data_IF_479674837617
#
_entry.id   IF_479674837617
#
_cell.length_a   1.000
_cell.length_b   1.000
_cell.length_c   1.000
_cell.angle_alpha   90.00
_cell.angle_beta   90.00
_cell.angle_gamma   90.00
#
_symmetry.space_group_name_H-M   'P 1'
#
loop_
_entity.id
_entity.type
_entity.pdbx_description
1 polymer ?
#
# COMPACT_ATOMS: atom_id res chain seq x y z
N UNK A 1 -14.90 1.48 -25.39
CA UNK A 1 -13.74 1.87 -24.83
C UNK A 1 -13.58 3.14 -23.37
N UNK A 2 -12.51 2.97 -22.68
CA UNK A 2 -13.04 3.91 -21.40
C UNK A 2 -12.45 5.08 -21.56
N UNK A 3 -12.95 6.23 -21.36
CA UNK A 3 -12.03 7.41 -21.16
C UNK A 3 -11.76 7.79 -19.67
N UNK A 4 -10.93 7.93 -19.70
CA UNK A 4 -10.08 8.53 -18.26
C UNK A 4 -9.87 10.05 -17.66
N UNK A 5 -10.24 10.98 -16.84
CA UNK A 5 -10.10 11.74 -16.66
C UNK A 5 -9.35 12.39 -15.07
N UNK A 6 -7.70 12.48 -15.89
CA UNK A 6 -6.80 12.59 -15.16
C UNK A 6 -6.85 13.82 -14.00
N UNK A 7 -6.92 14.13 -13.10
CA UNK A 7 -6.71 15.32 -12.18
C UNK A 7 -5.65 15.01 -10.90
N UNK A 8 -4.71 15.90 -11.52
CA UNK A 8 -3.48 16.39 -10.37
C UNK A 8 -3.37 17.14 -9.57
N UNK A 9 -3.37 16.67 -8.08
CA UNK A 9 -3.47 17.65 -6.96
C UNK A 9 -2.26 17.72 -6.22
N UNK A 10 -2.21 18.39 -5.33
CA UNK A 10 -1.34 18.67 -4.50
C UNK A 10 -0.97 17.39 -3.60
N UNK A 11 -0.47 17.33 -2.72
CA UNK A 11 -0.01 16.05 -1.98
C UNK A 11 -1.50 16.18 -0.96
N UNK A 12 -1.65 17.20 -0.28
CA UNK A 12 -2.58 17.39 0.91
C UNK A 12 -3.94 17.26 0.00
N UNK A 13 -4.32 17.70 -0.55
CA UNK A 13 -5.50 17.81 -1.55
C UNK A 13 -6.03 16.49 -1.62
N UNK A 14 -4.81 15.60 -2.35
CA UNK A 14 -5.09 14.29 -3.05
C UNK A 14 -5.28 13.17 -2.06
N UNK A 15 -4.60 13.38 -0.32
CA UNK A 15 -4.74 12.54 0.81
C UNK A 15 -6.05 12.82 1.22
N UNK A 16 -6.97 13.99 1.09
CA UNK A 16 -7.69 14.65 1.89
C UNK A 16 -9.21 13.86 1.27
N UNK A 17 -8.78 13.67 -0.19
CA UNK A 17 -9.54 13.19 -1.21
C UNK A 17 -9.34 11.52 -1.56
N UNK A 18 -8.86 11.44 -1.01
CA UNK A 18 -8.45 9.92 -0.87
C UNK A 18 -9.25 9.38 0.24
N UNK A 19 -8.89 9.76 1.48
CA UNK A 19 -10.24 9.71 2.93
C UNK A 19 -11.08 9.58 2.49
N UNK A 20 -11.95 10.46 1.63
CA UNK A 20 -12.96 10.98 1.53
C UNK A 20 -13.62 10.12 0.47
N UNK A 21 -13.02 9.44 -0.12
CA UNK A 21 -13.57 8.42 -1.14
C UNK A 21 -13.95 9.33 -2.49
N UNK A 22 -13.28 10.42 -2.43
CA UNK A 22 -13.34 11.20 -3.77
C UNK A 22 -13.12 11.33 -5.14
N UNK A 23 -12.97 9.74 -5.50
CA UNK A 23 -12.22 9.37 -6.84
C UNK A 23 -13.18 8.05 -7.32
N UNK A 24 -13.24 7.66 -8.31
CA UNK A 24 -13.19 6.53 -9.21
C UNK A 24 -12.16 5.44 -8.84
N UNK A 25 -10.84 6.23 -9.57
CA UNK A 25 -9.82 5.58 -9.34
C UNK A 25 -8.66 6.34 -8.96
N UNK A 26 -8.28 6.13 -8.34
CA UNK A 26 -6.52 6.21 -7.71
C UNK A 26 -5.48 5.88 -7.66
N UNK A 27 -4.37 6.45 -7.80
CA UNK A 27 -2.80 5.81 -7.80
C UNK A 27 -2.37 5.88 -5.96
N UNK A 28 -1.94 4.56 -5.62
CA UNK A 28 -1.56 4.62 -4.49
C UNK A 28 -0.08 3.96 -4.12
N UNK A 29 0.05 3.71 -3.25
CA UNK A 29 1.90 2.56 -2.98
C UNK A 29 1.53 2.25 -2.06
N UNK A 30 1.85 0.93 -1.90
CA UNK A 30 2.00 0.11 -0.51
C UNK A 30 3.36 0.60 0.40
N UNK A 31 2.72 0.08 1.32
CA UNK A 31 3.90 0.53 2.52
C UNK A 31 4.84 -0.43 2.36
N UNK A 32 6.11 0.74 2.42
CA UNK A 32 7.42 -0.23 1.75
C UNK A 32 8.15 -0.91 3.52
N UNK A 33 9.47 -1.29 4.06
CA UNK A 33 9.94 -2.03 4.73
C UNK A 33 8.67 -1.82 5.80
N UNK A 34 8.33 -2.72 7.01
CA UNK A 34 9.21 -4.08 6.83
C UNK A 34 8.64 -5.24 5.68
N UNK A 35 7.65 -4.94 4.85
CA UNK A 35 7.13 -5.34 3.51
C UNK A 35 6.73 -6.69 4.04
N UNK A 36 5.58 -6.63 5.44
CA UNK A 36 4.92 -7.50 6.23
C UNK A 36 3.13 -7.21 6.27
N UNK A 37 2.83 -8.04 5.16
CA UNK A 37 1.34 -8.16 4.65
C UNK A 37 0.00 -7.15 5.67
N UNK A 38 0.55 -7.54 7.13
CA UNK A 38 -0.21 -6.99 8.24
C UNK A 38 -0.47 -5.79 8.12
N UNK A 39 0.94 -4.38 7.57
CA UNK A 39 0.61 -3.12 7.47
C UNK A 39 -0.23 -2.71 6.84
N UNK A 40 -0.65 -3.59 5.56
CA UNK A 40 -1.46 -2.94 4.31
C UNK A 40 -2.89 -3.70 4.41
N UNK A 41 -3.02 -4.36 5.13
CA UNK A 41 -4.43 -5.03 5.75
C UNK A 41 -5.11 -4.25 6.58
N UNK A 42 -3.68 -3.71 7.98
CA UNK A 42 -4.47 -2.42 8.33
C UNK A 42 -4.76 -0.93 8.17
N UNK A 43 -4.16 -0.88 7.05
CA UNK A 43 -4.58 0.08 6.06
C UNK A 43 -5.80 0.32 5.41
N UNK A 44 -6.29 -0.87 4.82
CA UNK A 44 -7.06 -1.63 4.63
C UNK A 44 -8.70 -1.76 5.08
N UNK A 45 -8.54 -1.75 6.65
CA UNK A 45 -9.30 -1.81 7.43
C UNK A 45 -9.59 -0.33 8.00
N UNK A 46 -8.80 0.82 8.24
CA UNK A 46 -8.82 1.74 9.03
C UNK A 46 -9.65 2.53 8.09
N UNK A 47 -10.25 3.38 8.52
CA UNK A 47 -11.23 4.66 7.78
C UNK A 47 -10.52 5.77 7.56
N UNK A 48 -8.97 6.00 7.86
CA UNK A 48 -8.40 7.55 7.38
C UNK A 48 -7.71 7.24 6.16
N UNK A 49 -7.65 6.36 5.65
CA UNK A 49 -7.08 5.70 4.53
C UNK A 49 -7.86 5.30 3.48
N UNK A 50 -7.51 5.52 1.85
CA UNK A 50 -7.51 5.84 1.11
C UNK A 50 -8.35 3.67 0.54
N UNK A 51 -7.22 3.26 0.81
CA UNK A 51 -7.43 1.80 0.93
C UNK A 51 -8.75 1.53 1.37
N UNK A 52 -9.15 1.88 2.68
CA UNK A 52 -10.57 1.71 3.62
C UNK A 52 -11.63 2.23 2.19
N UNK A 53 -11.48 3.41 1.65
CA UNK A 53 -12.88 3.63 0.70
C UNK A 53 -12.88 3.08 -0.28
N UNK A 54 -11.61 2.56 -1.00
CA UNK A 54 -11.76 1.71 -2.52
C UNK A 54 -12.67 0.88 -2.24
N UNK A 55 -12.43 0.17 -0.79
CA UNK A 55 -13.50 -1.03 -0.43
C UNK A 55 -14.90 -0.60 -0.16
N UNK A 56 -15.82 0.37 -0.23
CA UNK A 56 -16.64 1.01 0.37
C UNK A 56 -17.97 0.67 -0.42
N UNK A 57 -17.99 0.20 -1.75
CA UNK A 57 -18.49 -0.18 -2.68
C UNK A 57 -19.22 -2.19 -2.70
N UNK A 58 -18.25 -2.73 -1.78
CA UNK A 58 -18.39 -4.62 -2.28
C UNK A 58 -19.59 -4.70 -0.85
N UNK A 59 -20.12 -5.45 -1.77
CA UNK A 59 -21.62 -6.04 -0.51
C UNK A 59 -21.04 -6.92 0.37
N UNK A 60 -20.11 -7.92 0.68
CA UNK A 60 -19.47 -7.93 1.55
C UNK A 60 -17.98 -7.68 2.38
N UNK A 61 -18.25 -6.40 2.35
CA UNK A 61 -17.29 -5.11 3.27
C UNK A 61 -16.98 -6.02 4.39
N UNK A 62 -18.30 -6.18 5.15
CA UNK A 62 -18.01 -6.38 6.56
C UNK A 62 -17.64 -7.54 6.87
N UNK A 63 -18.02 -8.92 6.27
CA UNK A 63 -16.91 -10.11 6.03
C UNK A 63 -15.52 -9.52 6.46
N UNK A 64 -15.47 -9.05 5.15
CA UNK A 64 -13.75 -8.40 4.96
C UNK A 64 -12.55 -7.77 5.68
N UNK A 65 -13.76 -6.61 7.15
CA UNK A 65 -13.37 -6.61 7.83
C UNK A 65 -13.21 -7.10 8.90
N UNK A 66 -13.87 -8.21 9.44
CA UNK A 66 -13.77 -8.88 10.26
C UNK A 66 -12.81 -10.20 9.90
N UNK A 67 -12.48 -10.67 9.03
CA UNK A 67 -11.28 -11.19 8.31
C UNK A 67 -10.27 -10.85 8.89
N UNK A 68 -10.08 -8.87 8.24
CA UNK A 68 -8.50 -8.53 8.49
C UNK A 68 -8.52 -8.51 10.20
N UNK A 69 -9.56 -8.25 10.80
CA UNK A 69 -9.48 -7.79 11.89
C UNK A 69 -9.07 -9.30 12.80
N UNK A 70 -9.51 -10.30 12.35
CA UNK A 70 -9.26 -11.59 12.69
C UNK A 70 -7.86 -12.27 12.26
N UNK A 71 -7.18 -11.60 11.65
CA UNK A 71 -5.69 -11.85 10.88
C UNK A 71 -4.93 -11.04 11.48
N UNK A 72 -5.29 -9.63 12.07
CA UNK A 72 -4.12 -9.16 12.95
C UNK A 72 -4.02 -9.35 14.46
N UNK A 73 -4.94 -10.60 14.96
CA UNK A 73 -4.85 -10.69 16.26
C UNK A 73 -4.86 -12.22 16.04
N UNK A 74 -5.16 -13.20 15.58
CA UNK A 74 -4.72 -14.79 15.93
C UNK A 74 -3.25 -14.74 15.65
N UNK A 75 -2.78 -15.69 16.45
CA UNK A 75 -1.48 -16.38 16.68
C UNK A 75 -1.50 -17.85 15.49
N UNK A 76 -2.67 -18.33 15.38
CA UNK A 76 -2.93 -19.67 14.21
C UNK A 76 -2.22 -18.96 12.63
N UNK A 77 -1.06 -19.82 12.84
CA UNK A 77 -0.66 -19.09 11.22
C UNK A 77 -1.44 -19.97 9.99
N UNK A 78 -1.36 -21.21 10.21
CA UNK A 78 -2.73 -21.45 9.37
C UNK A 78 -4.00 -21.00 9.10
N UNK A 79 -4.81 -20.21 10.29
CA UNK A 79 -5.65 -20.07 10.34
C UNK A 79 -5.24 -18.54 9.69
N UNK A 80 -3.88 -17.56 10.03
CA UNK A 80 -3.90 -16.77 9.30
C UNK A 80 -3.49 -16.55 7.81
N UNK A 81 -3.02 -17.93 7.13
CA UNK A 81 -3.09 -18.01 5.91
C UNK A 81 -4.47 -18.32 5.21
N UNK A 82 -5.15 -19.03 5.86
CA UNK A 82 -6.47 -19.29 5.18
C UNK A 82 -7.24 -17.45 4.88
N UNK A 83 -7.28 -17.33 6.12
CA UNK A 83 -8.00 -15.83 5.79
C UNK A 83 -7.30 -14.68 5.22
N UNK A 84 -5.84 -14.32 5.05
CA UNK A 84 -5.22 -13.92 3.79
C UNK A 84 -5.46 -14.21 2.34
N UNK A 85 -5.88 -15.69 2.08
CA UNK A 85 -5.97 -16.08 0.97
C UNK A 85 -7.78 -15.46 0.72
N UNK A 86 -8.74 -15.54 1.65
CA UNK A 86 -9.65 -14.98 1.60
C UNK A 86 -9.77 -13.88 1.41
N UNK A 87 -9.43 -12.96 1.87
CA UNK A 87 -9.11 -11.25 1.72
C UNK A 87 -8.81 -10.90 0.29
N UNK A 88 -7.83 -11.39 -0.09
CA UNK A 88 -6.97 -11.43 -1.64
C UNK A 88 -7.20 -11.63 -2.57
N UNK A 89 -8.33 -13.30 -2.60
CA UNK A 89 -8.85 -13.48 -3.27
C UNK A 89 -10.12 -12.47 -3.68
N UNK A 90 -10.77 -11.84 -2.55
CA UNK A 90 -12.20 -11.17 -3.03
C UNK A 90 -11.96 -10.02 -3.54
N UNK A 91 -10.78 -8.85 -2.98
CA UNK A 91 -9.84 -8.20 -3.46
C UNK A 91 -9.83 -8.02 -4.54
N UNK A 92 -9.40 -9.02 -5.30
CA UNK A 92 -8.39 -9.32 -6.78
C UNK A 92 -9.69 -9.35 -7.48
N UNK A 93 -10.68 -10.41 -7.44
CA UNK A 93 -11.87 -10.64 -8.03
C UNK A 93 -12.24 -9.57 -8.09
N UNK A 94 -12.92 -8.79 -7.39
CA UNK A 94 -13.62 -7.39 -7.41
C UNK A 94 -12.81 -6.41 -7.74
N UNK A 95 -11.80 -6.85 -8.37
CA UNK A 95 -10.79 -5.56 -9.09
C UNK A 95 -11.02 -4.22 -7.89
N UNK A 96 -10.64 -4.24 -6.88
CA UNK A 96 -10.36 -3.29 -5.98
C UNK A 96 -9.06 -2.80 -5.91
N UNK A 97 -8.26 -3.19 -6.02
CA UNK A 97 -6.68 -3.12 -6.40
C UNK A 97 -6.47 -3.42 -7.67
N UNK A 98 -5.28 -2.82 -8.25
CA UNK A 98 -4.72 -3.24 -9.74
C UNK A 98 -3.54 -2.93 -9.35
N UNK A 99 -2.55 -4.18 -9.02
CA UNK A 99 -0.72 -3.86 -9.02
C UNK A 99 -0.44 -3.57 -10.39
N UNK A 100 0.38 -2.07 -10.22
CA UNK A 100 0.53 -1.92 -12.00
C UNK A 100 2.10 -2.16 -11.90
N UNK A 101 3.07 -1.83 -10.91
CA UNK A 101 4.10 -1.70 -10.83
C UNK A 101 5.12 -1.79 -9.42
N UNK A 102 6.23 -2.30 -9.61
CA UNK A 102 6.92 -1.78 -8.46
C UNK A 102 8.20 -0.36 -8.64
N UNK A 103 7.88 0.57 -7.87
CA UNK A 103 9.02 1.13 -7.26
C UNK A 103 10.32 1.48 -7.28
N UNK A 104 10.97 2.14 -8.43
CA UNK A 104 12.86 1.64 -8.06
C UNK A 104 13.41 2.72 -7.07
N UNK A 105 13.84 2.56 -6.24
CA UNK A 105 14.82 3.32 -5.82
C UNK A 105 15.67 4.29 -6.38
N UNK A 106 15.54 5.98 -6.15
CA UNK A 106 16.27 6.55 -6.38
C UNK A 106 17.18 7.14 -6.00
N UNK A 107 18.61 7.70 -6.38
CA UNK A 107 18.97 8.51 -5.28
C UNK A 107 20.15 9.58 -6.32
N UNK A 108 20.41 10.85 -5.67
CA UNK A 108 20.65 11.73 -6.75
C UNK A 108 22.24 12.71 -5.41
N UNK A 109 23.04 11.86 -5.81
CA UNK A 109 24.36 12.38 -4.82
C UNK A 109 25.56 12.86 -6.11
N UNK A 110 26.43 13.47 -5.40
CA UNK A 110 27.85 14.56 -6.15
C UNK A 110 28.76 13.13 -6.92
N UNK A 111 29.29 13.72 -8.27
CA UNK A 111 30.10 12.66 -9.14
C UNK A 111 31.56 12.37 -8.60
N UNK A 112 31.51 12.81 -7.44
CA UNK A 112 33.34 12.62 -6.79
C UNK A 112 32.93 11.53 -5.46
N UNK A 113 31.55 11.65 -5.13
CA UNK A 113 31.31 10.47 -4.13
C UNK A 113 31.37 9.00 -4.38
N UNK A 114 31.61 8.55 -3.43
CA UNK A 114 32.51 6.77 -3.68
C UNK A 114 31.23 6.27 -3.18
N UNK A 115 31.09 4.72 -2.63
CA UNK A 115 30.67 4.24 -1.45
C UNK A 115 28.75 4.27 -1.35
N UNK A 116 28.21 4.91 -2.55
CA UNK A 116 26.88 4.76 -2.11
C UNK A 116 26.25 3.52 -2.54
N UNK A 117 25.40 3.03 -1.68
CA UNK A 117 25.01 1.87 -2.26
C UNK A 117 23.17 1.85 -1.74
N UNK A 118 22.05 1.04 -2.29
CA UNK A 118 21.21 0.91 -1.73
C UNK A 118 21.61 -0.08 -0.77
N UNK A 119 20.58 -0.04 0.53
CA UNK A 119 20.28 -0.97 1.39
C UNK A 119 19.28 -1.95 1.78
N UNK A 120 18.92 -2.90 2.06
CA UNK A 120 17.95 -3.67 2.33
C UNK A 120 16.41 -2.44 2.40
N UNK A 121 16.30 -1.48 3.13
CA UNK A 121 15.27 -0.74 3.38
C UNK A 121 15.55 0.73 2.86
N UNK A 122 14.95 1.45 2.12
CA UNK A 122 14.67 2.67 1.32
C UNK A 122 15.40 3.71 2.48
N UNK A 123 14.85 3.69 3.91
CA UNK A 123 15.37 4.31 4.83
C UNK A 123 16.38 4.66 5.29
N UNK A 124 16.81 3.38 5.02
CA UNK A 124 18.72 3.70 5.34
C UNK A 124 19.28 4.50 4.59
N UNK A 125 20.48 5.02 5.27
CA UNK A 125 21.43 5.39 4.24
C UNK A 125 22.56 5.05 4.84
N UNK A 126 23.76 4.27 3.92
CA UNK A 126 25.00 4.10 4.59
C UNK A 126 26.36 5.20 4.99
N UNK A 127 25.88 6.19 5.55
CA UNK A 127 26.71 7.48 5.61
C UNK A 127 28.45 7.01 5.70
N UNK A 128 28.40 5.72 6.67
CA UNK A 128 29.69 5.54 6.85
C UNK A 128 30.74 4.59 5.80
N UNK A 129 29.98 4.30 5.02
CA UNK A 129 30.58 3.84 3.89
C UNK A 129 31.22 4.76 2.67
N UNK A 130 30.60 6.35 3.04
CA UNK A 130 31.15 7.07 1.81
C UNK A 130 32.19 7.76 1.89
N UNK A 131 32.87 8.44 0.93
CA UNK A 131 34.08 8.72 0.69
C UNK A 131 34.18 9.92 -0.56
N UNK A 132 35.29 11.02 -0.58
CA UNK A 132 35.18 11.80 -1.50
C UNK A 132 36.98 11.69 -2.46
#
# INVERSE_FOLDING_TARGET
GVSLNIHGEEEQSYRDNMKAGNFDMVFNICWGTPYDPQSSLAAMRAPVYGDYAAQLGLDDKAEIDEAITEILITTDEDRRQELYTYVLTHLHEDAVYIPLTYECNKAIYRSDMKGFHFTQTQYEVPFQDFSF
#
